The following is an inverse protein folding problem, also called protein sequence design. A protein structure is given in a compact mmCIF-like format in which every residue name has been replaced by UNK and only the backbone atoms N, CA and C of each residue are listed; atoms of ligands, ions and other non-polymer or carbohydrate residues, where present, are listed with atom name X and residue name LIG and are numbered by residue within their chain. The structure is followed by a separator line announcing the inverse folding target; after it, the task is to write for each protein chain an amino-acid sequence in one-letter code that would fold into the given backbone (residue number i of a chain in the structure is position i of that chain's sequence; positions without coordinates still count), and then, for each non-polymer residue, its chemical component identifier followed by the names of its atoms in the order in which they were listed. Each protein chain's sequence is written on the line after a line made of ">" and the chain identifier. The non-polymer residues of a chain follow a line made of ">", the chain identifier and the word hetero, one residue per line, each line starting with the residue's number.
data_IF_907008258905
#
_entry.id   IF_907008258905
#
_cell.length_a   1.000
_cell.length_b   1.000
_cell.length_c   1.000
_cell.angle_alpha   90.00
_cell.angle_beta   90.00
_cell.angle_gamma   90.00
#
_symmetry.space_group_name_H-M   'P 1'
#
loop_
_entity.id
_entity.type
_entity.pdbx_description
1 polymer ?
#
# COMPACT_ATOMS: atom_id res chain seq x y z
N UNK A 1 -29.82 -15.24 13.17
CA UNK A 1 -28.67 -15.21 14.42
C UNK A 1 -28.12 -15.95 14.19
N UNK A 2 -26.94 -16.34 13.36
CA UNK A 2 -26.09 -17.59 13.28
C UNK A 2 -25.12 -17.04 14.67
N UNK A 3 -25.18 -17.63 15.61
CA UNK A 3 -24.29 -17.89 17.15
C UNK A 3 -23.11 -19.15 16.63
N UNK A 4 -22.64 -18.62 15.23
CA UNK A 4 -21.36 -19.69 15.39
C UNK A 4 -20.39 -19.12 15.74
N UNK A 5 -19.79 -19.18 16.94
CA UNK A 5 -18.47 -18.57 17.90
C UNK A 5 -17.22 -19.11 17.14
N UNK A 6 -17.37 -18.33 15.66
CA UNK A 6 -15.97 -18.51 15.42
C UNK A 6 -15.29 -17.39 16.38
N UNK A 7 -13.97 -18.25 16.53
CA UNK A 7 -12.80 -17.09 17.41
C UNK A 7 -11.92 -16.70 15.97
N UNK A 8 -12.11 -15.67 16.32
CA UNK A 8 -11.00 -14.70 15.31
C UNK A 8 -9.59 -14.12 15.88
N UNK A 9 -9.13 -15.48 16.12
CA UNK A 9 -7.69 -15.85 16.10
C UNK A 9 -6.78 -14.99 15.53
N UNK A 10 -7.31 -14.66 14.29
CA UNK A 10 -6.69 -13.94 13.23
C UNK A 10 -6.39 -12.28 13.21
N UNK A 11 -5.21 -12.31 12.94
CA UNK A 11 -5.21 -10.59 12.99
C UNK A 11 -5.55 -10.18 11.83
N UNK A 12 -6.44 -8.51 11.93
CA UNK A 12 -6.93 -8.39 10.56
C UNK A 12 -6.14 -7.00 9.96
N UNK A 13 -6.30 -6.55 8.58
CA UNK A 13 -5.79 -5.51 8.01
C UNK A 13 -6.98 -4.60 8.18
N UNK A 14 -6.17 -3.14 7.60
CA UNK A 14 -7.12 -1.53 7.48
C UNK A 14 -6.09 -1.45 6.17
N UNK A 15 -7.33 -0.56 5.23
CA UNK A 15 -6.87 0.13 3.92
C UNK A 15 -8.12 0.66 2.86
N UNK A 16 -7.73 0.96 2.03
CA UNK A 16 -8.51 1.90 1.01
C UNK A 16 -8.32 0.85 -0.30
N UNK A 17 -8.86 -0.17 0.03
CA UNK A 17 -8.85 -1.47 -0.67
C UNK A 17 -9.49 -0.70 -2.14
N UNK A 18 -10.02 0.06 -2.27
CA UNK A 18 -11.60 0.23 -3.23
C UNK A 18 -11.15 1.85 -4.36
N UNK A 19 -10.05 2.58 -3.40
CA UNK A 19 -9.78 4.11 -4.05
C UNK A 19 -10.85 5.05 -3.49
N UNK A 20 -11.45 4.82 -2.53
CA UNK A 20 -12.45 5.52 -2.38
C UNK A 20 -13.13 6.56 -1.31
N UNK A 21 -11.49 7.02 -0.41
CA UNK A 21 -10.92 7.55 0.17
C UNK A 21 -11.47 7.09 1.74
N UNK A 22 -12.50 5.96 1.63
CA UNK A 22 -12.47 5.19 3.21
C UNK A 22 -11.43 4.24 3.08
N UNK A 23 -11.33 4.02 4.86
CA UNK A 23 -10.71 2.53 4.85
C UNK A 23 -11.68 1.73 5.04
N UNK A 24 -11.54 -0.49 4.56
CA UNK A 24 -12.17 -0.82 4.58
C UNK A 24 -11.34 -1.36 5.67
N UNK A 25 -11.74 -3.24 6.17
CA UNK A 25 -11.34 -4.04 7.15
C UNK A 25 -11.59 -5.30 6.59
N UNK A 26 -10.23 -5.80 6.16
CA UNK A 26 -10.21 -7.19 5.66
C UNK A 26 -9.57 -8.12 7.06
N UNK A 27 -10.42 -9.34 6.94
CA UNK A 27 -10.00 -10.19 7.95
C UNK A 27 -10.01 -11.91 7.14
N UNK A 28 -9.06 -12.43 7.69
CA UNK A 28 -8.85 -14.02 6.96
C UNK A 28 -9.49 -14.60 8.85
N UNK A 29 -11.04 -15.49 7.73
CA UNK A 29 -11.25 -16.07 9.05
C UNK A 29 -11.04 -17.40 8.33
N UNK A 30 -11.70 -18.45 9.80
CA UNK A 30 -11.55 -19.96 9.49
C UNK A 30 -12.19 -20.21 7.81
N UNK A 31 -11.65 -20.61 7.11
CA UNK A 31 -11.56 -20.93 5.89
C UNK A 31 -12.50 -19.84 4.81
N UNK A 32 -12.28 -18.58 5.11
CA UNK A 32 -13.15 -17.70 4.24
C UNK A 32 -12.08 -15.94 4.23
N UNK A 33 -12.27 -15.47 3.16
CA UNK A 33 -11.30 -13.99 3.42
C UNK A 33 -12.93 -13.25 3.75
N UNK A 34 -12.93 -12.32 4.34
CA UNK A 34 -13.84 -11.14 4.49
C UNK A 34 -13.88 -9.70 4.18
N UNK A 35 -14.23 -9.26 3.54
CA UNK A 35 -14.19 -7.64 4.04
C UNK A 35 -15.30 -6.82 4.24
N UNK A 36 -15.27 -5.32 4.64
CA UNK A 36 -16.23 -4.31 5.40
C UNK A 36 -15.46 -3.27 5.10
N UNK A 37 -16.89 -2.46 4.40
CA UNK A 37 -16.86 -1.00 4.24
C UNK A 37 -16.59 -0.54 5.98
N UNK A 38 -16.12 0.95 5.87
CA UNK A 38 -15.97 1.49 7.25
C UNK A 38 -17.18 1.63 8.06
N UNK A 39 -18.54 1.80 7.06
CA UNK A 39 -19.78 1.50 7.14
C UNK A 39 -20.66 0.45 8.19
N UNK A 40 -19.67 -0.55 8.30
CA UNK A 40 -20.36 -2.03 8.48
C UNK A 40 -20.65 -2.98 7.55
N UNK A 41 -21.24 -2.22 5.86
CA UNK A 41 -21.93 -3.01 4.84
C UNK A 41 -20.57 -3.84 4.84
N UNK A 42 -21.20 -5.25 4.62
CA UNK A 42 -20.25 -6.32 4.08
C UNK A 42 -20.01 -6.32 2.63
N UNK A 43 -18.94 -6.19 1.95
CA UNK A 43 -18.06 -5.97 0.42
C UNK A 43 -17.85 -7.51 -0.05
N UNK A 44 -17.68 -8.18 0.42
CA UNK A 44 -18.01 -10.11 0.40
C UNK A 44 -17.20 -10.66 1.26
N UNK A 45 -17.63 -11.70 1.15
CA UNK A 45 -17.18 -13.03 2.11
C UNK A 45 -16.80 -14.51 1.29
N UNK A 46 -15.79 -14.32 0.57
CA UNK A 46 -15.03 -15.67 0.25
C UNK A 46 -14.92 -17.05 0.63
N UNK A 47 -15.66 -17.91 0.35
CA UNK A 47 -14.30 -19.40 1.35
C UNK A 47 -13.59 -19.53 0.32
N UNK A 48 -12.33 -20.14 0.61
CA UNK A 48 -11.20 -20.56 0.23
C UNK A 48 -11.10 -22.11 0.00
N UNK A 49 -11.40 -22.28 -1.17
CA UNK A 49 -10.99 -23.49 -1.83
C UNK A 49 -10.58 -24.45 -1.62
N UNK A 50 -10.86 -25.85 -1.51
CA UNK A 50 -9.84 -26.62 -1.09
C UNK A 50 -10.02 -27.33 1.00
N UNK A 51 -10.41 -25.87 1.20
CA UNK A 51 -10.49 -25.82 3.57
C UNK A 51 -11.48 -26.51 3.79
N UNK A 52 -11.76 -27.80 3.75
CA UNK A 52 -12.94 -28.62 4.45
C UNK A 52 -13.38 -27.82 5.35
N UNK A 53 -14.45 -27.55 6.36
CA UNK A 53 -14.77 -26.82 7.48
C UNK A 53 -13.87 -27.58 8.84
N UNK A 54 -13.76 -28.83 8.52
CA UNK A 54 -12.73 -29.57 9.59
C UNK A 54 -11.37 -28.89 9.46
N UNK A 55 -11.10 -28.52 8.58
CA UNK A 55 -9.50 -28.56 8.26
C UNK A 55 -8.86 -27.30 8.87
N UNK A 56 -10.22 -26.38 8.68
CA UNK A 56 -9.58 -24.86 9.24
C UNK A 56 -9.35 -24.44 11.03
N UNK A 57 -9.22 -25.68 11.85
CA UNK A 57 -8.53 -25.53 12.63
C UNK A 57 -7.25 -25.66 12.59
N UNK A 58 -6.55 -25.64 11.75
CA UNK A 58 -5.23 -26.28 11.26
C UNK A 58 -4.18 -25.31 10.48
N UNK A 59 -5.48 -24.62 9.97
CA UNK A 59 -4.68 -24.03 9.13
C UNK A 59 -3.86 -22.48 9.30
N UNK A 60 -2.95 -22.56 8.77
CA UNK A 60 -2.05 -21.41 9.30
C UNK A 60 -2.32 -20.24 8.45
N UNK A 61 -3.41 -19.92 9.02
CA UNK A 61 -3.83 -18.39 8.07
C UNK A 61 -3.03 -16.97 8.97
N UNK A 62 -2.78 -16.08 8.27
CA UNK A 62 -1.81 -15.03 8.61
C UNK A 62 -2.44 -13.90 8.03
N UNK A 63 -2.24 -12.64 8.57
CA UNK A 63 -2.45 -11.48 8.36
C UNK A 63 -1.99 -11.12 6.86
N UNK A 64 -3.82 -11.08 6.18
CA UNK A 64 -3.75 -10.09 4.49
C UNK A 64 -2.88 -9.07 4.72
N UNK A 65 -2.54 -8.96 3.46
CA UNK A 65 -1.70 -7.61 3.37
C UNK A 65 -2.49 -7.31 1.81
N UNK A 66 -2.40 -5.73 2.09
CA UNK A 66 -2.98 -4.76 1.06
C UNK A 66 -2.19 -4.43 0.26
N UNK A 67 -2.15 -4.82 -0.99
CA UNK A 67 -1.21 -4.35 -2.09
C UNK A 67 -1.35 -4.61 -3.61
N UNK A 68 -1.09 -3.44 -4.53
CA UNK A 68 -0.94 -3.58 -5.69
C UNK A 68 0.15 -4.73 -6.10
N UNK A 69 -0.35 -5.85 -6.61
CA UNK A 69 0.28 -7.12 -7.35
C UNK A 69 -0.40 -7.14 -8.28
N UNK A 70 -1.19 -6.83 -8.75
CA UNK A 70 -2.19 -7.20 -10.03
C UNK A 70 -1.28 -5.75 -11.33
N UNK A 71 -1.09 -4.81 -10.76
CA UNK A 71 -0.75 -3.70 -11.82
C UNK A 71 -1.92 -3.12 -12.34
N UNK A 72 -2.97 -2.57 -11.64
CA UNK A 72 -3.85 -1.98 -11.80
C UNK A 72 -3.93 -0.45 -10.88
N UNK A 73 -3.46 -0.55 -9.99
CA UNK A 73 -3.03 0.38 -9.23
C UNK A 73 -3.82 0.46 -7.91
N UNK A 74 -4.61 -0.55 -7.70
CA UNK A 74 -5.92 -0.94 -6.76
C UNK A 74 -5.17 -1.63 -5.50
N UNK A 75 -5.19 -1.75 -4.80
CA UNK A 75 -4.87 -2.46 -3.66
C UNK A 75 -5.49 -4.32 -3.89
N UNK A 76 -4.77 -4.80 -3.78
CA UNK A 76 -5.17 -6.05 -3.55
C UNK A 76 -4.77 -7.08 -2.54
N UNK A 77 -5.67 -8.39 -2.34
CA UNK A 77 -5.77 -9.03 -0.92
C UNK A 77 -4.80 -10.21 -1.24
N UNK A 78 -3.64 -10.20 -0.49
CA UNK A 78 -2.64 -11.11 -0.14
C UNK A 78 -2.79 -12.09 0.75
N UNK A 79 -2.53 -13.32 0.79
CA UNK A 79 -2.26 -14.43 2.02
C UNK A 79 -2.02 -15.61 1.74
N UNK A 80 -1.52 -16.13 3.33
CA UNK A 80 -1.26 -17.01 3.13
C UNK A 80 -1.68 -17.96 3.59
N UNK A 81 -1.98 -19.36 3.12
CA UNK A 81 -2.96 -20.25 3.94
C UNK A 81 -2.35 -21.60 3.32
N UNK A 82 -1.86 -22.56 4.64
CA UNK A 82 -1.05 -23.80 4.44
C UNK A 82 0.39 -23.57 3.51
N UNK A 83 0.17 -24.25 2.67
CA UNK A 83 1.18 -24.46 1.95
C UNK A 83 1.31 -23.43 0.15
N UNK A 84 0.22 -22.34 0.42
CA UNK A 84 -0.81 -21.56 -1.00
C UNK A 84 -0.84 -20.22 -0.25
N UNK A 85 -0.28 -19.40 -1.72
CA UNK A 85 -0.34 -18.11 -1.29
C UNK A 85 -1.33 -17.54 -2.82
N UNK A 86 -2.80 -17.04 -1.85
CA UNK A 86 -3.65 -16.03 -2.82
C UNK A 86 -3.57 -14.82 -2.50
N UNK A 87 -4.08 -14.30 -3.76
CA UNK A 87 -4.38 -13.27 -3.91
C UNK A 87 -5.81 -12.58 -4.60
N UNK A 88 -6.51 -12.04 -4.35
CA UNK A 88 -7.64 -11.33 -4.66
C UNK A 88 -7.63 -9.76 -4.54
N UNK A 89 -8.84 -9.89 -5.86
CA UNK A 89 -9.36 -8.42 -6.02
C UNK A 89 -9.79 -7.46 -4.77
N UNK A 90 -10.09 -6.27 -5.04
CA UNK A 90 -11.01 -5.84 -3.66
C UNK A 90 -12.22 -6.41 -3.27
N UNK A 91 -13.05 -6.55 -4.85
CA UNK A 91 -14.23 -7.34 -4.58
C UNK A 91 -14.58 -8.94 -4.70
N UNK A 92 -13.44 -9.32 -3.91
CA UNK A 92 -12.91 -10.93 -3.59
C UNK A 92 -12.97 -11.52 -5.04
N UNK A 93 -12.99 -11.26 -5.67
CA UNK A 93 -12.42 -12.21 -6.96
C UNK A 93 -11.20 -12.50 -7.29
N UNK A 94 -10.58 -13.90 -7.65
CA UNK A 94 -9.72 -14.23 -7.79
C UNK A 94 -8.80 -14.01 -9.15
N UNK A 95 -7.16 -13.75 -8.42
CA UNK A 95 -6.50 -13.14 -9.66
C UNK A 95 -5.99 -14.09 -10.62
N UNK A 96 -5.58 -13.49 -11.59
CA UNK A 96 -5.10 -15.05 -12.78
C UNK A 96 -3.58 -15.54 -11.76
N UNK A 97 -3.07 -16.30 -11.75
CA UNK A 97 -1.99 -17.02 -11.49
C UNK A 97 -2.18 -17.35 -10.01
N UNK A 98 -2.66 -17.14 -9.17
CA UNK A 98 -3.40 -17.20 -7.86
C UNK A 98 -3.78 -18.54 -8.07
N UNK A 99 -3.96 -19.21 -6.69
CA UNK A 99 -2.63 -19.98 -5.72
C UNK A 99 -1.65 -20.05 -6.09
N UNK A 100 -0.52 -19.54 -5.48
CA UNK A 100 0.69 -20.07 -5.69
C UNK A 100 0.92 -20.62 -5.05
N UNK A 101 1.83 -22.12 -5.16
CA UNK A 101 1.56 -23.20 -4.40
C UNK A 101 3.19 -23.59 -4.35
N UNK A 102 3.84 -23.55 -2.83
CA UNK A 102 4.89 -24.74 -2.35
C UNK A 102 4.97 -25.44 -2.00
N UNK A 103 5.84 -26.74 -2.14
CA UNK A 103 6.39 -27.81 -1.62
C UNK A 103 6.30 -27.86 -0.32
N UNK A 104 6.34 -26.68 0.67
CA UNK A 104 6.29 -26.85 1.76
C UNK A 104 4.68 -25.40 2.85
N UNK A 105 4.48 -25.67 3.67
CA UNK A 105 3.72 -24.50 4.50
C UNK A 105 4.55 -23.16 4.64
N UNK A 106 3.85 -22.01 4.22
CA UNK A 106 3.93 -20.94 4.80
C UNK A 106 3.67 -20.04 6.47
N UNK A 107 4.67 -19.93 7.07
CA UNK A 107 4.83 -19.83 8.15
C UNK A 107 4.34 -18.58 8.41
N UNK A 108 3.93 -17.45 8.10
CA UNK A 108 3.86 -16.52 8.26
C UNK A 108 3.60 -15.53 7.28
N UNK A 109 3.10 -14.06 7.21
CA UNK A 109 2.15 -13.83 6.38
C UNK A 109 3.29 -12.98 5.45
N UNK A 110 2.73 -13.18 3.95
CA UNK A 110 3.73 -12.54 2.73
C UNK A 110 4.11 -10.77 3.37
N UNK A 111 4.80 -10.25 2.61
CA UNK A 111 5.49 -8.96 2.53
C UNK A 111 5.26 -8.47 0.92
N UNK A 112 5.26 -7.36 0.72
CA UNK A 112 5.48 -6.57 -0.63
C UNK A 112 6.00 -5.38 -0.59
N UNK A 113 7.01 -5.76 -1.70
CA UNK A 113 7.87 -4.14 -1.35
C UNK A 113 8.81 -4.03 -2.58
N UNK A 114 8.88 -2.86 -3.32
CA UNK A 114 10.05 -3.02 -4.63
C UNK A 114 11.25 -2.53 -3.97
N UNK A 115 11.53 -3.97 -3.64
CA UNK A 115 13.18 -4.11 -3.56
C UNK A 115 14.07 -3.93 -4.00
N UNK A 116 14.16 -4.25 -5.66
CA UNK A 116 15.20 -3.64 -6.36
C UNK A 116 14.89 -2.12 -7.33
N UNK A 117 13.61 -1.29 -6.67
CA UNK A 117 13.83 0.12 -7.27
C UNK A 117 13.49 0.05 -8.47
N UNK A 118 12.53 -1.06 -9.47
CA UNK A 118 12.34 -0.90 -10.67
C UNK A 118 10.77 0.24 -10.74
N UNK A 119 10.26 0.13 -9.53
CA UNK A 119 8.70 0.81 -9.62
C UNK A 119 7.99 -0.15 -9.46
N UNK A 120 8.17 -1.56 -9.79
CA UNK A 120 7.09 -2.50 -9.81
C UNK A 120 7.37 -3.45 -8.05
N UNK A 121 6.33 -3.86 -7.14
CA UNK A 121 6.02 -4.62 -6.46
C UNK A 121 6.59 -6.20 -6.79
N UNK A 122 7.55 -6.24 -5.44
CA UNK A 122 7.83 -7.85 -5.24
C UNK A 122 7.23 -8.62 -4.27
N UNK A 123 6.52 -9.90 -4.57
CA UNK A 123 5.89 -10.58 -3.45
C UNK A 123 6.92 -11.27 -2.85
N UNK A 124 6.87 -11.66 -1.69
CA UNK A 124 7.77 -12.15 -0.57
C UNK A 124 7.05 -13.03 0.07
N UNK A 125 7.41 -13.94 0.17
CA UNK A 125 6.59 -15.27 1.26
C UNK A 125 8.06 -16.56 1.97
N UNK A 126 7.77 -16.64 2.55
CA UNK A 126 8.84 -17.07 3.69
C UNK A 126 7.95 -18.88 3.48
N UNK A 127 9.05 -19.78 3.57
CA UNK A 127 8.18 -21.17 3.66
C UNK A 127 8.89 -21.64 4.61
N UNK A 128 8.67 -23.36 5.36
CA UNK A 128 9.77 -23.70 6.34
C UNK A 128 11.25 -24.00 5.85
N UNK A 129 11.32 -24.55 4.25
CA UNK A 129 12.41 -24.65 3.85
C UNK A 129 12.88 -23.31 3.00
N UNK A 130 12.41 -22.74 2.28
CA UNK A 130 12.98 -21.55 1.60
C UNK A 130 11.86 -19.98 1.45
N UNK A 131 12.88 -19.16 1.02
CA UNK A 131 11.99 -17.95 0.45
C UNK A 131 12.07 -17.74 -0.60
N UNK A 132 10.70 -17.24 -0.92
CA UNK A 132 10.49 -16.90 -2.46
C UNK A 132 10.40 -15.37 -2.81
N UNK A 133 11.10 -15.17 -3.49
CA UNK A 133 10.55 -13.71 -4.45
C UNK A 133 9.93 -13.65 -5.71
N UNK A 134 8.59 -12.88 -5.66
CA UNK A 134 7.94 -13.26 -7.14
C UNK A 134 8.03 -11.57 -7.78
N UNK A 135 8.28 -11.51 -8.52
CA UNK A 135 7.90 -9.89 -9.75
C UNK A 135 6.52 -10.21 -10.04
N UNK A 136 6.01 -8.69 -9.63
CA UNK A 136 4.60 -8.50 -9.54
C UNK A 136 4.42 -7.69 -11.04
N UNK A 137 3.16 -7.63 -11.45
CA UNK A 137 3.07 -6.10 -12.29
C UNK A 137 2.33 -5.23 -11.89
N UNK A 138 2.25 -5.01 -10.24
CA UNK A 138 2.10 -4.28 -9.31
C UNK A 138 2.75 -3.12 -9.02
N UNK A 139 2.35 -1.81 -8.68
CA UNK A 139 3.27 -0.71 -9.06
C UNK A 139 2.96 -0.63 -7.40
N UNK A 140 3.87 0.36 -6.09
CA UNK A 140 3.87 0.58 -5.08
C UNK A 140 3.06 1.26 -4.85
N UNK A 141 1.60 0.91 -4.28
CA UNK A 141 0.65 0.90 -3.92
C UNK A 141 0.47 0.11 -2.62
N UNK A 142 0.97 0.31 -1.56
CA UNK A 142 0.60 -0.53 -0.17
C UNK A 142 0.23 -0.19 0.72
N UNK A 143 -1.43 -0.32 1.02
CA UNK A 143 -2.00 0.38 2.13
C UNK A 143 -1.51 -0.57 3.82
N UNK A 144 -1.00 -2.29 3.61
CA UNK A 144 -0.83 -2.87 4.53
C UNK A 144 -0.08 -3.76 4.03
N UNK A 145 1.57 -3.62 4.07
CA UNK A 145 2.91 -4.12 3.51
C UNK A 145 2.77 -5.31 3.88
N UNK A 146 2.65 -5.69 5.20
CA UNK A 146 3.02 -6.98 6.08
C UNK A 146 2.33 -7.47 7.10
N UNK A 147 3.12 -8.09 7.89
CA UNK A 147 2.15 -8.70 9.22
C UNK A 147 1.64 -7.57 10.48
N UNK A 148 2.18 -6.57 10.14
CA UNK A 148 2.14 -5.24 11.01
C UNK A 148 1.88 -4.35 10.52
N UNK A 149 1.76 -4.59 9.24
CA UNK A 149 1.26 -2.79 8.65
C UNK A 149 2.09 -2.29 8.00
N UNK A 150 3.22 -2.01 8.50
CA UNK A 150 4.56 -1.47 7.80
C UNK A 150 5.56 -1.46 8.33
N UNK A 151 6.62 -1.15 7.78
CA UNK A 151 7.91 -1.50 8.06
C UNK A 151 8.61 -1.50 9.50
N UNK A 152 8.04 -0.62 10.06
CA UNK A 152 8.43 -0.10 11.43
C UNK A 152 7.01 -0.73 12.65
N UNK A 153 6.64 -2.24 12.34
CA UNK A 153 5.76 -3.04 12.85
C UNK A 153 4.91 -2.68 14.22
N UNK A 154 4.38 -1.16 13.21
CA UNK A 154 3.50 -0.30 14.75
C UNK A 154 2.09 -1.29 15.01
N UNK A 155 1.32 -1.36 13.92
CA UNK A 155 0.03 -1.52 13.26
C UNK A 155 -0.44 -0.48 13.41
N UNK A 156 0.11 0.22 12.90
CA UNK A 156 -0.42 1.48 12.31
C UNK A 156 -1.02 1.78 10.92
N UNK A 157 -2.17 2.12 10.90
CA UNK A 157 -2.19 2.40 9.28
C UNK A 157 -1.76 4.02 8.85
N UNK A 158 -0.70 3.14 7.84
CA UNK A 158 -0.28 5.38 7.18
C UNK A 158 -1.20 5.15 6.21
N UNK A 159 -1.78 5.79 5.91
CA UNK A 159 -2.33 5.74 5.00
C UNK A 159 -1.51 6.25 3.11
N UNK A 160 -1.69 5.05 2.48
CA UNK A 160 -0.86 5.08 1.59
C UNK A 160 0.46 5.51 0.96
N UNK A 161 1.96 4.75 1.11
CA UNK A 161 3.17 5.34 1.54
C UNK A 161 2.89 6.32 -0.06
N UNK A 162 2.49 7.82 -0.04
CA UNK A 162 2.29 8.64 -0.93
C UNK A 162 3.67 8.52 -1.79
N UNK A 163 3.96 8.09 -3.01
CA UNK A 163 4.39 8.32 -3.81
C UNK A 163 5.21 9.12 -4.14
N UNK A 164 6.78 9.67 -3.95
CA UNK A 164 7.45 10.47 -4.57
C UNK A 164 6.87 11.14 -5.46
N UNK A 165 6.33 12.26 -5.78
CA UNK A 165 5.75 12.70 -6.99
C UNK A 165 7.53 13.34 -8.00
N UNK A 166 7.54 12.99 -8.49
CA UNK A 166 8.83 13.20 -8.88
C UNK A 166 8.71 13.88 -10.52
N UNK A 167 9.25 14.92 -10.10
CA UNK A 167 9.54 16.37 -11.04
C UNK A 167 11.09 16.13 -11.93
N UNK A 168 10.39 15.77 -13.02
CA UNK A 168 11.71 15.75 -13.89
C UNK A 168 11.60 16.99 -14.85
N UNK A 169 10.66 18.00 -15.57
CA UNK A 169 10.65 19.12 -16.27
C UNK A 169 10.21 20.54 -15.57
N UNK A 170 9.73 21.37 -16.30
CA UNK A 170 9.41 22.63 -15.99
C UNK A 170 7.71 22.15 -15.60
N UNK A 171 7.27 22.48 -14.40
CA UNK A 171 6.15 22.26 -13.97
C UNK A 171 5.77 23.05 -13.76
N UNK A 172 4.33 23.68 -13.31
CA UNK A 172 3.38 24.11 -12.73
C UNK A 172 2.85 23.80 -11.74
N UNK A 173 2.81 23.85 -10.45
CA UNK A 173 1.87 23.62 -9.19
C UNK A 173 0.28 24.02 -9.47
N UNK A 174 -0.71 22.69 -9.25
CA UNK A 174 -1.90 23.27 -9.84
C UNK A 174 -3.14 23.44 -8.77
N UNK A 175 -2.17 23.23 -7.72
CA UNK A 175 -2.51 23.61 -5.95
C UNK A 175 -3.30 21.88 -5.16
N UNK A 176 -3.22 20.85 -5.78
CA UNK A 176 -3.40 19.55 -5.52
C UNK A 176 -2.35 19.37 -4.28
N UNK A 177 -2.35 19.00 -3.26
CA UNK A 177 -1.84 18.96 -2.08
C UNK A 177 -1.06 17.10 -2.37
N UNK A 178 0.19 17.06 -2.56
CA UNK A 178 0.82 15.88 -2.77
C UNK A 178 1.28 15.36 -1.13
N UNK A 179 0.91 13.88 -1.27
CA UNK A 179 0.46 13.19 -0.21
C UNK A 179 2.02 12.80 0.19
N UNK A 180 2.83 12.99 -0.60
CA UNK A 180 4.32 12.51 0.16
C UNK A 180 5.26 13.25 -0.56
N UNK A 181 6.86 12.77 -0.05
CA UNK A 181 7.77 13.48 -0.75
C UNK A 181 7.45 14.55 -2.44
N UNK A 182 8.20 15.81 -2.28
CA UNK A 182 8.43 16.16 -3.77
C UNK A 182 9.65 15.80 -3.82
N UNK A 183 9.81 15.24 -5.19
CA UNK A 183 11.53 15.06 -5.48
C UNK A 183 11.85 16.28 -6.43
N UNK A 184 12.39 16.76 -6.80
CA UNK A 184 12.76 17.35 -7.87
C UNK A 184 14.07 17.32 -8.48
N UNK A 185 13.87 16.23 -9.33
CA UNK A 185 15.31 15.84 -10.17
C UNK A 185 16.12 16.68 -10.69
N UNK A 186 15.25 17.60 -11.88
CA UNK A 186 15.68 18.16 -12.68
C UNK A 186 14.42 18.97 -13.23
N UNK A 187 14.94 20.18 -14.21
CA UNK A 187 13.77 21.33 -14.91
C UNK A 187 13.48 22.34 -13.14
N UNK A 188 12.15 22.58 -13.36
CA UNK A 188 11.60 24.07 -12.38
C UNK A 188 10.32 23.42 -12.21
N UNK A 189 10.04 23.68 -10.37
CA UNK A 189 9.08 23.39 -10.39
C UNK A 189 8.29 25.31 -9.72
N UNK A 190 7.38 25.66 -9.87
CA UNK A 190 6.70 27.17 -9.73
C UNK A 190 5.34 26.59 -9.24
N UNK A 191 5.47 27.17 -7.65
CA UNK A 191 3.89 27.39 -7.15
C UNK A 191 2.98 28.91 -7.22
N UNK A 192 2.19 28.65 -8.04
CA UNK A 192 1.54 30.36 -8.33
C UNK A 192 1.33 30.97 -7.06
N UNK A 193 1.04 32.03 -7.39
CA UNK A 193 0.50 33.11 -6.46
C UNK A 193 -1.15 32.54 -6.24
N UNK A 194 -1.64 32.10 -5.24
CA UNK A 194 -2.68 32.12 -4.56
C UNK A 194 -3.04 30.48 -4.75
N UNK A 195 -2.03 29.89 -5.26
CA UNK A 195 -1.70 28.56 -4.81
C UNK A 195 -1.05 27.68 -3.63
N UNK A 196 -1.42 27.05 -2.95
CA UNK A 196 -0.18 26.52 -1.77
C UNK A 196 -0.29 24.80 -1.53
N UNK A 197 0.72 24.76 -2.17
CA UNK A 197 1.47 23.03 -1.67
C UNK A 197 1.52 23.07 -0.09
N UNK A 198 0.44 21.99 0.89
CA UNK A 198 0.35 21.14 1.92
C UNK A 198 1.54 20.49 1.78
N UNK A 199 2.18 19.91 2.72
CA UNK A 199 3.08 18.56 3.15
C UNK A 199 2.29 18.33 4.29
N UNK A 200 2.30 16.92 4.65
CA UNK A 200 2.18 16.53 5.82
C UNK A 200 3.86 16.45 6.66
N UNK A 201 2.88 15.96 7.71
CA UNK A 201 4.44 16.04 9.04
C UNK A 201 5.50 15.06 8.72
N UNK A 202 5.23 14.10 7.95
CA UNK A 202 6.49 13.06 6.91
C UNK A 202 6.88 13.80 6.06
N UNK A 203 6.45 14.52 5.12
CA UNK A 203 6.56 14.74 3.97
C UNK A 203 8.03 16.07 3.82
N UNK A 204 8.46 16.08 2.41
CA UNK A 204 9.55 16.93 2.40
C UNK A 204 9.42 17.46 0.41
N UNK A 205 10.09 18.54 0.46
CA UNK A 205 10.57 18.88 -0.70
C UNK A 205 11.95 18.66 -0.74
N UNK A 206 12.16 17.75 -2.17
CA UNK A 206 13.43 17.37 -1.54
C UNK A 206 13.81 17.83 -3.46
N UNK A 207 15.28 19.30 -3.70
CA UNK A 207 15.23 19.57 -4.70
C UNK A 207 17.09 19.13 -5.07
N UNK A 208 17.19 18.32 -6.12
CA UNK A 208 18.27 17.83 -6.15
C UNK A 208 19.33 18.78 -7.10
N UNK A 209 20.58 19.09 -7.10
CA UNK A 209 21.66 19.92 -8.10
C UNK A 209 20.99 19.92 -8.99
N UNK A 210 21.14 21.42 -9.74
CA UNK A 210 20.35 21.84 -10.97
C UNK A 210 19.02 22.09 -11.19
N UNK A 211 18.08 21.09 -10.17
CA UNK A 211 16.97 21.91 -10.25
C UNK A 211 16.30 22.92 -9.30
N UNK A 212 15.14 23.58 -9.45
CA UNK A 212 14.69 25.59 -9.37
C UNK A 212 13.21 25.18 -8.35
N UNK A 213 13.19 25.29 -7.50
CA UNK A 213 11.50 25.38 -6.84
C UNK A 213 11.35 27.08 -6.25
N UNK A 214 10.49 27.34 -7.29
CA UNK A 214 9.86 28.76 -7.06
C UNK A 214 8.90 28.75 -6.20
N UNK A 215 8.69 30.19 -5.55
CA UNK A 215 7.40 29.91 -4.66
C UNK A 215 7.22 31.16 -4.72
N UNK A 216 5.52 31.49 -5.45
CA UNK A 216 5.35 33.21 -5.34
C UNK A 216 4.44 33.66 -4.07
N UNK A 217 4.48 34.40 -3.36
CA UNK A 217 3.83 34.69 -2.22
C UNK A 217 3.36 36.20 -2.20
N UNK A 218 2.00 36.46 -2.39
CA UNK A 218 1.43 37.41 -2.23
C UNK A 218 0.84 38.09 -0.56
N UNK A 219 1.87 38.93 -0.25
CA UNK A 219 1.48 39.74 1.19
C UNK A 219 2.35 40.84 0.73
N UNK A 220 1.83 42.22 0.36
CA UNK A 220 1.89 43.53 0.50
C UNK A 220 2.90 43.58 -0.28
N UNK A 221 3.83 43.13 -0.17
CA UNK A 221 5.20 43.28 -1.22
C UNK A 221 5.35 41.76 -2.06
N UNK A 222 6.30 42.14 -3.39
CA UNK A 222 6.06 41.15 -4.34
C UNK A 222 7.82 40.05 -3.91
N UNK A 223 7.80 39.33 -2.95
CA UNK A 223 9.08 38.43 -2.81
C UNK A 223 8.72 37.07 -3.34
N UNK A 224 10.05 37.15 -4.72
CA UNK A 224 10.28 36.00 -5.43
C UNK A 224 11.57 35.18 -4.04
N UNK A 225 10.81 34.20 -3.93
CA UNK A 225 11.83 33.11 -3.05
C UNK A 225 12.31 31.98 -4.19
N UNK A 226 12.97 32.24 -4.65
CA UNK A 226 13.95 31.20 -5.43
C UNK A 226 14.55 30.50 -4.59
N UNK A 227 14.09 29.30 -4.18
CA UNK A 227 15.13 28.09 -3.33
C UNK A 227 16.37 27.33 -4.19
N UNK A 228 17.30 27.83 -4.44
CA UNK A 228 18.48 26.62 -5.12
C UNK A 228 19.12 25.82 -3.78
N UNK A 229 18.85 25.24 -3.84
CA UNK A 229 19.55 23.85 -3.07
C UNK A 229 19.96 22.23 -3.67
N UNK A 230 21.42 22.12 -3.03
CA UNK A 230 21.88 20.89 -3.24
C UNK A 230 21.19 20.12 -1.52
N UNK A 231 20.58 20.72 -1.11
CA UNK A 231 20.37 19.72 0.25
C UNK A 231 18.85 19.95 0.41
N UNK A 232 18.33 19.09 1.56
CA UNK A 232 17.00 18.70 1.78
C UNK A 232 16.57 20.01 2.62
N UNK A 233 15.17 20.59 1.84
CA UNK A 233 14.29 21.50 2.84
C UNK A 233 13.52 20.65 4.09
N UNK A 234 13.35 20.43 4.64
CA UNK A 234 12.10 20.21 6.29
C UNK A 234 11.37 21.78 5.76
N UNK A 235 10.40 21.79 6.12
CA UNK A 235 9.47 22.55 5.97
C UNK A 235 8.94 22.83 7.85
#
# INVERSE_FOLDING_TARGET
>A
PYTNSYSLDHTLSVGDINNDGHLEVVILGRGCVKAWKHTGEEIFNKPIDGLLPQMIWAANMNTPILADVYGDAVPDIVFCCNNSIYALHNDGSDIVGFPIISNSEFQDSPCVADIDSDGKNELIAGSQDDLYVWKTDGIPTIEWGGKCGNPQNTNEYFPTVCQPTLINSNEVWDGESPCGNVLLQSGRLVVPVGKTMTLNNTSAVIVRSGAVLEVFRMQGSWYRKVVRLSSRITV
#
